data_IF_492378896326
#
_entry.id   IF_492378896326
#
_cell.length_a   1.000
_cell.length_b   1.000
_cell.length_c   1.000
_cell.angle_alpha   90.00
_cell.angle_beta   90.00
_cell.angle_gamma   90.00
#
_symmetry.space_group_name_H-M   'P 1'
#
loop_
_entity.id
_entity.type
_entity.pdbx_description
1 polymer ?
#
# COMPACT_ATOMS: atom_id res chain seq x y z
N UNK A 1 -2.62 -14.80 10.50
CA UNK A 1 -2.07 -14.45 8.88
C UNK A 1 -1.20 -15.92 8.00
N UNK A 2 -1.87 -16.12 7.28
CA UNK A 2 -0.26 -17.75 5.83
C UNK A 2 -1.98 -18.44 5.70
N UNK A 3 -1.01 -18.72 5.12
CA UNK A 3 -1.60 -20.42 3.86
C UNK A 3 -0.08 -20.91 3.31
N UNK A 4 0.05 -21.41 2.13
CA UNK A 4 0.94 -22.02 1.69
C UNK A 4 2.13 -21.11 1.45
N UNK A 5 3.57 -21.46 1.66
CA UNK A 5 4.74 -20.97 1.00
C UNK A 5 4.58 -19.92 1.96
N UNK A 6 4.42 -19.50 2.96
CA UNK A 6 4.64 -18.37 4.40
C UNK A 6 6.15 -18.94 5.01
N UNK A 7 6.68 -19.95 5.03
CA UNK A 7 8.11 -20.98 5.43
C UNK A 7 9.03 -19.96 4.95
N UNK A 8 9.07 -20.33 3.04
CA UNK A 8 9.93 -20.02 2.43
C UNK A 8 10.38 -18.42 2.40
N UNK A 9 9.33 -17.58 2.36
CA UNK A 9 9.03 -15.95 2.99
C UNK A 9 10.19 -15.81 4.05
N UNK A 10 9.96 -16.42 5.18
CA UNK A 10 10.52 -16.34 6.85
C UNK A 10 12.05 -16.95 6.34
N UNK A 11 12.47 -17.96 5.50
CA UNK A 11 13.71 -18.50 5.32
C UNK A 11 14.78 -17.66 4.76
N UNK A 12 13.87 -16.53 3.35
CA UNK A 12 14.63 -15.91 2.54
C UNK A 12 14.56 -14.82 3.06
N UNK A 13 13.94 -14.16 3.99
CA UNK A 13 14.23 -12.96 4.71
C UNK A 13 15.21 -13.20 5.59
N UNK A 14 15.50 -14.71 6.50
CA UNK A 14 16.38 -14.64 7.53
C UNK A 14 17.19 -14.92 6.82
N UNK A 15 17.79 -15.35 5.41
CA UNK A 15 18.91 -15.65 4.96
C UNK A 15 19.32 -14.24 4.83
N UNK A 16 18.86 -13.30 4.06
CA UNK A 16 19.19 -11.70 3.55
C UNK A 16 19.18 -11.29 4.47
N UNK A 17 18.78 -10.88 6.03
CA UNK A 17 19.01 -10.06 6.97
C UNK A 17 20.41 -11.03 7.61
N UNK A 18 20.54 -12.13 7.49
CA UNK A 18 21.90 -12.64 7.66
C UNK A 18 23.16 -12.38 6.69
N UNK A 19 22.80 -12.22 5.85
CA UNK A 19 23.70 -11.62 4.33
C UNK A 19 23.95 -10.11 4.60
N UNK A 20 23.11 -9.39 5.30
CA UNK A 20 23.49 -8.17 5.37
C UNK A 20 22.40 -6.92 4.46
N UNK A 21 21.74 -7.91 3.63
CA UNK A 21 20.71 -7.15 2.57
C UNK A 21 19.79 -6.23 2.89
N UNK A 22 19.57 -5.13 2.76
CA UNK A 22 18.99 -4.07 3.20
C UNK A 22 17.30 -4.37 2.57
N UNK A 23 16.48 -3.55 3.23
CA UNK A 23 15.53 -4.02 3.17
C UNK A 23 14.69 -3.36 1.36
N UNK A 24 15.57 -2.65 0.85
CA UNK A 24 15.34 -2.19 -0.81
C UNK A 24 15.83 -2.79 -1.04
N UNK A 25 16.84 -3.92 -1.16
CA UNK A 25 17.44 -4.63 -1.90
C UNK A 25 17.16 -6.03 -1.99
N UNK A 26 16.35 -6.08 -1.12
CA UNK A 26 15.20 -7.28 -1.67
C UNK A 26 14.82 -7.49 -2.70
N UNK A 27 14.40 -6.38 -3.68
CA UNK A 27 14.56 -6.43 -5.02
C UNK A 27 15.11 -6.82 -6.25
N UNK A 28 16.24 -7.31 -5.56
CA UNK A 28 17.16 -7.93 -6.92
C UNK A 28 17.38 -8.77 -6.82
N UNK A 29 16.54 -9.65 -5.67
CA UNK A 29 16.64 -11.28 -5.25
C UNK A 29 15.86 -11.90 -6.11
N UNK A 30 16.75 -12.93 -7.21
CA UNK A 30 16.48 -13.48 -7.93
C UNK A 30 16.26 -15.46 -7.42
N UNK A 31 14.83 -14.97 -7.33
CA UNK A 31 13.98 -16.38 -6.71
C UNK A 31 13.58 -17.08 -7.98
N UNK A 32 13.48 -18.62 -7.78
CA UNK A 32 12.99 -19.44 -8.59
C UNK A 32 11.69 -19.13 -8.64
N UNK A 33 10.87 -19.24 -10.22
CA UNK A 33 9.91 -19.19 -10.61
C UNK A 33 9.21 -20.01 -11.21
N UNK A 34 8.23 -20.45 -11.10
CA UNK A 34 6.96 -20.93 -11.69
C UNK A 34 5.92 -21.02 -11.49
N UNK A 35 4.73 -20.88 -12.26
CA UNK A 35 3.27 -20.64 -11.61
C UNK A 35 2.76 -21.14 -10.24
N UNK A 36 3.36 -22.57 -10.44
CA UNK A 36 3.12 -23.70 -9.25
C UNK A 36 3.51 -22.89 -7.45
N UNK A 37 4.66 -22.41 -8.03
CA UNK A 37 5.93 -22.11 -6.93
C UNK A 37 5.79 -20.55 -6.06
N UNK A 38 5.75 -19.76 -7.57
CA UNK A 38 5.73 -18.23 -6.52
C UNK A 38 5.11 -17.62 -8.26
N UNK A 39 5.25 -15.68 -7.88
CA UNK A 39 4.79 -15.10 -9.19
C UNK A 39 6.32 -14.81 -9.68
N UNK A 40 6.16 -13.88 -11.16
CA UNK A 40 7.33 -13.24 -11.69
C UNK A 40 8.10 -12.40 -10.74
N UNK A 41 7.20 -11.73 -9.42
CA UNK A 41 7.79 -10.93 -8.14
C UNK A 41 7.21 -11.70 -7.66
N UNK A 42 8.08 -12.26 -6.62
CA UNK A 42 7.91 -12.88 -5.42
C UNK A 42 7.77 -11.84 -4.51
N UNK A 43 6.80 -12.13 -3.35
CA UNK A 43 6.14 -11.45 -1.86
C UNK A 43 7.58 -10.54 -1.48
N UNK A 44 8.33 -11.33 -1.61
CA UNK A 44 9.71 -10.90 -0.56
C UNK A 44 10.35 -9.41 -1.79
N UNK A 45 10.68 -9.67 -3.18
CA UNK A 45 10.39 -8.59 -4.09
C UNK A 45 9.61 -7.12 -3.94
N UNK A 46 8.29 -8.01 -3.64
CA UNK A 46 6.99 -6.97 -3.46
C UNK A 46 7.16 -5.90 -1.84
N UNK A 47 7.76 -6.70 -1.11
CA UNK A 47 8.62 -5.98 0.37
C UNK A 47 9.57 -4.67 -0.34
N UNK A 48 10.58 -5.53 -1.05
CA UNK A 48 11.70 -4.79 -1.43
C UNK A 48 11.50 -3.98 -2.47
N UNK A 49 10.50 -3.18 -3.13
CA UNK A 49 9.66 -2.60 -3.85
C UNK A 49 9.23 -1.52 -2.83
N UNK A 50 8.55 -1.92 -2.03
CA UNK A 50 7.74 -1.10 -0.97
C UNK A 50 8.72 -0.36 -0.06
N UNK A 51 10.10 -1.13 0.41
CA UNK A 51 11.24 -0.46 1.06
C UNK A 51 11.84 0.72 0.17
N UNK A 52 12.18 0.37 -0.86
CA UNK A 52 12.54 0.91 -2.22
C UNK A 52 11.86 2.65 -2.32
N UNK A 53 10.59 2.32 -2.41
CA UNK A 53 9.67 3.25 -2.56
C UNK A 53 9.81 4.17 -1.44
N UNK A 54 9.50 4.01 -0.46
CA UNK A 54 9.92 4.60 0.77
C UNK A 54 11.11 5.36 1.08
N UNK A 55 12.19 4.57 0.85
CA UNK A 55 13.36 4.86 0.96
C UNK A 55 13.85 6.50 0.08
N UNK A 56 13.37 6.37 -1.24
CA UNK A 56 13.44 7.08 -2.34
C UNK A 56 12.62 8.25 -2.00
N UNK A 57 11.65 8.26 -1.66
CA UNK A 57 10.45 9.77 -0.93
C UNK A 57 9.41 9.41 -2.22
N UNK A 58 9.53 8.05 -3.10
CA UNK A 58 8.15 7.87 -4.10
C UNK A 58 6.99 7.53 -3.22
N UNK A 59 6.93 7.42 -2.46
CA UNK A 59 5.43 7.24 -1.66
C UNK A 59 5.76 7.83 0.05
N UNK A 60 4.61 7.98 0.87
CA UNK A 60 4.58 8.49 2.25
C UNK A 60 3.79 7.59 2.27
N UNK A 61 3.75 7.08 3.49
CA UNK A 61 2.62 6.17 4.08
C UNK A 61 2.42 6.74 5.78
N UNK A 62 0.79 5.76 5.66
CA UNK A 62 0.38 6.34 7.87
C UNK A 62 0.00 5.36 7.61
N UNK A 63 -0.32 4.86 9.36
CA UNK A 63 -0.16 3.19 9.88
C UNK A 63 -1.64 3.74 10.26
N UNK A 64 -2.42 2.48 10.10
CA UNK A 64 -3.75 2.17 10.88
C UNK A 64 -3.92 2.80 12.24
N UNK A 65 -3.14 2.88 13.28
CA UNK A 65 -3.63 3.78 13.78
C UNK A 65 -3.38 4.99 14.41
N UNK A 66 -3.21 5.29 13.40
CA UNK A 66 -2.73 7.38 13.24
C UNK A 66 -4.21 7.80 12.68
N UNK A 67 -4.22 7.02 11.45
CA UNK A 67 -5.61 7.41 10.50
C UNK A 67 -6.99 8.18 11.32
N UNK A 68 -7.25 7.62 12.52
CA UNK A 68 -8.18 8.39 13.32
C UNK A 68 -8.26 9.84 13.45
N UNK A 69 -6.63 10.02 14.17
CA UNK A 69 -6.03 11.15 14.12
C UNK A 69 -5.95 12.19 13.78
N UNK A 70 -5.72 11.97 12.29
CA UNK A 70 -5.46 12.44 10.90
C UNK A 70 -7.03 12.79 10.57
N UNK A 71 -7.91 12.28 10.69
CA UNK A 71 -9.40 12.69 9.69
C UNK A 71 -9.88 13.47 11.29
N UNK A 72 -9.60 12.98 12.31
CA UNK A 72 -10.19 14.05 13.43
C UNK A 72 -9.79 15.46 13.16
N UNK A 73 -8.19 15.71 12.68
CA UNK A 73 -7.39 16.93 12.24
C UNK A 73 -8.36 17.26 11.03
N UNK A 74 -9.12 16.99 10.37
CA UNK A 74 -9.66 17.24 9.45
C UNK A 74 -9.20 16.94 7.99
N UNK A 75 -8.19 15.90 7.89
CA UNK A 75 -7.67 15.33 6.47
C UNK A 75 -8.33 14.91 5.81
N UNK A 76 -8.67 14.53 4.53
CA UNK A 76 -9.41 14.10 3.72
C UNK A 76 -8.85 12.61 3.66
N UNK A 77 -9.55 11.61 3.59
CA UNK A 77 -9.78 10.45 3.63
C UNK A 77 -10.54 10.06 2.24
N UNK A 78 -9.64 9.27 1.29
CA UNK A 78 -10.18 8.63 0.36
C UNK A 78 -9.92 7.18 -0.18
N UNK A 79 -11.17 6.53 -0.02
CA UNK A 79 -11.14 5.20 -0.41
C UNK A 79 -11.10 4.78 -2.35
N UNK A 80 -9.83 4.66 -2.27
CA UNK A 80 -9.90 3.84 -4.00
C UNK A 80 -10.26 2.96 -4.64
N UNK A 81 -11.02 1.87 -3.35
CA UNK A 81 -11.71 0.71 -3.94
C UNK A 81 -12.99 1.32 -4.75
N UNK A 82 -13.34 -0.26 -5.89
CA UNK A 82 -14.90 0.22 -6.27
C UNK A 82 -15.71 0.13 -5.46
N UNK A 83 -17.33 0.77 -5.68
CA UNK A 83 -18.22 1.46 -5.12
C UNK A 83 -18.80 0.25 -4.25
N UNK A 84 -18.79 -1.02 -4.62
CA UNK A 84 -19.53 -2.46 -4.38
C UNK A 84 -18.11 -2.65 -2.95
N UNK A 85 -17.04 -2.56 -3.23
CA UNK A 85 -16.11 -2.85 -2.23
C UNK A 85 -16.45 -1.98 -0.87
N UNK A 86 -16.73 -0.64 -0.93
CA UNK A 86 -16.85 0.35 -0.13
C UNK A 86 -18.44 0.34 0.60
N UNK A 87 -19.55 0.47 -0.67
CA UNK A 87 -20.54 -0.46 0.62
C UNK A 87 -20.51 -1.63 1.44
N UNK A 88 -19.38 -2.63 1.16
CA UNK A 88 -19.26 -3.73 2.21
C UNK A 88 -18.61 -3.21 3.62
N UNK A 89 -18.29 -1.96 3.65
CA UNK A 89 -17.59 -1.38 4.71
C UNK A 89 -16.17 -0.90 4.27
N UNK A 90 -15.84 0.54 4.98
CA UNK A 90 -14.68 1.37 4.74
C UNK A 90 -14.18 1.83 6.03
N UNK A 91 -13.44 2.41 6.06
CA UNK A 91 -13.02 3.02 7.26
C UNK A 91 -13.70 4.51 7.75
N UNK A 92 -13.65 4.84 8.93
CA UNK A 92 -14.45 6.06 9.05
C UNK A 92 -13.82 7.28 8.77
N UNK A 93 -14.94 7.98 7.98
CA UNK A 93 -14.95 9.38 6.82
C UNK A 93 -13.91 8.99 6.08
N UNK A 94 -14.35 7.95 5.42
CA UNK A 94 -13.62 8.02 4.33
C UNK A 94 -14.61 8.13 3.05
N UNK A 95 -14.29 8.99 2.12
CA UNK A 95 -14.85 9.39 0.64
C UNK A 95 -14.60 8.21 -0.39
N UNK A 96 -15.55 7.45 -1.23
CA UNK A 96 -15.05 6.63 -2.14
C UNK A 96 -15.08 7.55 -3.55
N UNK A 97 -13.85 7.35 -4.02
CA UNK A 97 -13.22 8.27 -5.62
C UNK A 97 -12.16 6.67 -6.26
N UNK A 98 -13.07 6.00 -6.76
CA UNK A 98 -12.38 4.70 -7.53
C UNK A 98 -10.96 4.76 -8.07
N UNK A 99 -10.19 4.61 -8.35
CA UNK A 99 -8.46 4.40 -8.76
C UNK A 99 -8.95 4.97 -10.43
N UNK A 100 -9.83 4.12 -10.80
CA UNK A 100 -9.82 4.14 -12.52
C UNK A 100 -10.77 5.64 -12.54
N UNK A 101 -11.56 6.33 -11.57
CA UNK A 101 -12.03 7.47 -11.64
C UNK A 101 -11.21 8.96 -11.17
N UNK A 102 -10.21 8.26 -10.68
CA UNK A 102 -9.31 9.45 -10.03
C UNK A 102 -8.77 10.95 -10.55
N UNK A 103 -8.72 10.09 -11.66
CA UNK A 103 -7.80 11.01 -12.59
C UNK A 103 -8.89 12.49 -13.40
N UNK A 104 -10.05 11.72 -13.74
CA UNK A 104 -11.32 12.62 -14.10
C UNK A 104 -11.94 13.43 -12.53
N UNK A 105 -11.71 13.58 -11.22
CA UNK A 105 -11.98 13.49 -10.14
C UNK A 105 -11.07 13.95 -9.74
N UNK A 106 -9.90 14.73 -10.03
CA UNK A 106 -8.82 15.68 -8.97
C UNK A 106 -8.92 16.65 -8.43
N UNK A 107 -10.90 16.86 -8.94
CA UNK A 107 -10.78 18.22 -8.27
C UNK A 107 -11.65 18.05 -6.71
N UNK A 108 -12.40 17.22 -6.52
CA UNK A 108 -12.74 16.91 -5.62
C UNK A 108 -11.40 16.62 -4.53
N UNK A 109 -10.45 16.20 -4.83
CA UNK A 109 -9.07 15.60 -4.11
C UNK A 109 -8.47 16.84 -3.56
N UNK A 110 -8.66 16.98 -2.31
CA UNK A 110 -7.65 17.96 -1.24
C UNK A 110 -5.81 18.18 -1.36
N UNK A 111 -5.63 19.44 -1.01
CA UNK A 111 -3.90 19.24 -1.21
C UNK A 111 -3.23 17.96 -0.32
N UNK A 112 -3.90 18.10 1.10
CA UNK A 112 -3.28 17.04 1.93
C UNK A 112 -4.01 16.18 2.05
N UNK A 113 -4.06 14.93 1.89
CA UNK A 113 -5.18 13.63 1.81
C UNK A 113 -4.38 12.42 1.89
N UNK A 114 -4.95 11.39 2.51
CA UNK A 114 -4.85 10.27 2.54
C UNK A 114 -5.61 9.03 1.67
N UNK A 115 -5.03 8.17 1.07
CA UNK A 115 -5.93 7.60 0.51
C UNK A 115 -5.79 6.25 1.21
N UNK A 116 -6.55 5.24 0.73
CA UNK A 116 -6.27 3.42 0.80
C UNK A 116 -7.18 2.77 -0.17
N UNK A 117 -6.75 1.37 0.37
CA UNK A 117 -7.38 0.59 -0.71
C UNK A 117 -7.85 -0.64 0.22
N UNK A 118 -7.75 -2.16 -0.81
CA UNK A 118 -7.75 -3.13 0.25
C UNK A 118 -6.63 -3.69 0.99
N UNK A 119 -5.73 -3.61 -0.01
CA UNK A 119 -4.34 -4.22 0.64
C UNK A 119 -3.49 -2.55 0.44
N UNK A 120 -3.49 -1.88 -0.12
CA UNK A 120 -2.16 -0.92 -0.18
C UNK A 120 -2.09 -0.59 -2.12
N UNK A 121 -2.28 -1.19 -2.72
CA UNK A 121 -1.33 -1.67 -3.61
C UNK A 121 -1.94 -0.62 -4.70
N UNK A 122 -3.66 -0.31 -4.74
CA UNK A 122 -3.97 0.59 -5.74
C UNK A 122 -4.10 1.83 -4.99
N UNK A 123 -3.80 2.21 -4.06
CA UNK A 123 -3.22 3.11 -3.05
C UNK A 123 -2.24 3.87 -3.16
N UNK A 124 -1.45 2.98 -3.75
CA UNK A 124 0.23 3.46 -3.88
C UNK A 124 -0.09 3.94 -5.45
N UNK A 125 -0.57 3.48 -6.28
CA UNK A 125 -1.44 3.56 -7.55
C UNK A 125 -1.87 5.20 -7.18
N UNK A 126 -2.68 5.41 -6.37
CA UNK A 126 -3.44 6.54 -6.77
C UNK A 126 -2.78 7.21 -5.81
N UNK A 127 -1.57 7.10 -5.22
CA UNK A 127 -0.68 8.60 -4.23
C UNK A 127 0.33 8.68 -5.59
N UNK A 128 0.78 8.34 -6.43
CA UNK A 128 1.64 8.54 -7.54
C UNK A 128 1.01 8.99 -8.28
N UNK A 129 -0.51 8.86 -8.96
CA UNK A 129 -1.04 9.78 -9.81
C UNK A 129 -1.61 11.39 -8.82
N UNK A 130 -1.52 11.27 -8.03
CA UNK A 130 -2.20 12.53 -7.10
C UNK A 130 -1.11 13.12 -6.80
N UNK A 131 0.19 12.36 -6.02
CA UNK A 131 1.61 13.53 -5.90
C UNK A 131 2.36 13.66 -7.36
N UNK A 132 2.19 13.11 -8.71
CA UNK A 132 1.92 13.97 -9.98
C UNK A 132 1.44 15.37 -10.20
N UNK A 133 0.57 15.02 -9.54
CA UNK A 133 -0.54 16.43 -9.73
C UNK A 133 -0.17 17.45 -8.68
N UNK A 134 0.47 17.47 -7.79
CA UNK A 134 0.96 18.36 -7.05
C UNK A 134 0.24 18.25 -6.03
N UNK A 135 -0.19 16.80 -5.58
CA UNK A 135 -0.96 16.66 -4.21
C UNK A 135 0.20 16.24 -3.13
N UNK A 136 0.26 16.43 -1.61
CA UNK A 136 0.97 15.83 -0.69
C UNK A 136 -0.09 14.83 -0.50
N UNK A 137 0.14 13.26 -0.71
CA UNK A 137 -0.43 12.25 -0.43
C UNK A 137 0.24 11.00 0.52
N UNK A 138 -0.24 10.47 1.64
CA UNK A 138 0.15 9.49 2.40
C UNK A 138 -0.98 8.40 1.95
N UNK A 139 -0.14 7.04 2.12
CA UNK A 139 -1.01 6.25 1.47
C UNK A 139 -1.11 5.25 2.90
N UNK A 140 -2.52 4.56 3.21
CA UNK A 140 -2.55 3.95 4.67
C UNK A 140 -1.90 2.00 4.16
N UNK A 141 -0.92 2.00 4.77
CA UNK A 141 -0.26 0.93 4.73
C UNK A 141 -1.22 0.03 5.55
N UNK A 142 -0.56 -1.11 4.33
CA UNK A 142 -1.33 -2.47 4.66
C UNK A 142 -3.62 -2.34 3.89
N UNK A 143 -3.81 -0.96 3.72
CA UNK A 143 -5.32 -0.71 3.52
C UNK A 143 -6.10 -1.35 4.70
N UNK A 144 -7.27 -1.06 3.90
CA UNK A 144 -8.62 -1.58 4.78
C UNK A 144 -8.35 -3.06 5.31
N UNK A 145 -8.35 -4.15 4.87
CA UNK A 145 -8.02 -5.22 5.36
C UNK A 145 -6.98 -5.31 6.54
N UNK A 146 -5.86 -4.46 6.71
CA UNK A 146 -5.23 -4.32 7.91
C UNK A 146 -5.78 -3.54 9.08
N UNK A 147 -6.19 -2.44 8.83
CA UNK A 147 -7.27 -1.90 9.39
C UNK A 147 -8.23 -2.07 10.30
N UNK A 148 -8.83 -3.09 9.48
CA UNK A 148 -10.47 -4.08 9.65
C UNK A 148 -10.14 -5.01 10.87
N UNK A 149 -9.04 -5.26 11.25
CA UNK A 149 -8.63 -6.03 11.76
C UNK A 149 -7.94 -6.02 13.32
N UNK A 150 -7.71 -4.95 13.60
CA UNK A 150 -7.36 -4.36 14.51
C UNK A 150 -7.88 -3.69 15.09
#
# INVERSE_FOLDING_TARGET
MGGVGVDKRIDVIATAMRGGITASELVDLELSYAPQFSSAKDPVNMLGYIAENLRDGLTETVQWHEVAGEVAKGIQLIDVRTPGEYARGTVDGAVNIPVDELRDRLDEVADDVIVHCQVGLRGYIAARTLAQHGRHVRNLDGGYRTWARI
#
